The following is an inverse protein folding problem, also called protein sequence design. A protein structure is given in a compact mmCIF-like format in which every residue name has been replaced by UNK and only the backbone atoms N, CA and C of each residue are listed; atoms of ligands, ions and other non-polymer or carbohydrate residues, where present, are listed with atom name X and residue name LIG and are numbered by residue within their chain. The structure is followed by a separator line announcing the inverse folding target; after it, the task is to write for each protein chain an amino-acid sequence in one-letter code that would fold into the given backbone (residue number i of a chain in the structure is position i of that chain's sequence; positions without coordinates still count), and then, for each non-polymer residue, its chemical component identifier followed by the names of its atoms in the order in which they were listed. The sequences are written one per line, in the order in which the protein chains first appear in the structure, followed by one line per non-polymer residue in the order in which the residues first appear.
data_IF_793693260563
#
_entry.id   IF_793693260563
#
_cell.length_a   1.000
_cell.length_b   1.000
_cell.length_c   1.000
_cell.angle_alpha   90.00
_cell.angle_beta   90.00
_cell.angle_gamma   90.00
#
_symmetry.space_group_name_H-M   'P 1'
#
loop_
_entity.id
_entity.type
_entity.pdbx_description
1 polymer ?
#
# COMPACT_ATOMS: atom_id res chain seq x y z
N UNK A 1 -22.70 13.40 -20.35
CA UNK A 1 -23.02 14.90 -18.88
C UNK A 1 -21.00 15.13 -19.25
N UNK A 2 -21.29 16.24 -19.14
CA UNK A 2 -19.99 16.89 -19.14
C UNK A 2 -19.45 17.53 -18.23
N UNK A 3 -17.86 17.98 -17.65
CA UNK A 3 -18.16 18.51 -16.32
C UNK A 3 -18.48 20.06 -16.37
N UNK A 4 -18.91 20.49 -17.51
CA UNK A 4 -19.67 21.71 -17.19
C UNK A 4 -20.78 21.82 -16.99
N UNK A 5 -21.86 20.68 -17.38
CA UNK A 5 -23.03 20.35 -17.21
C UNK A 5 -23.58 20.16 -15.98
N UNK A 6 -22.42 19.47 -15.37
CA UNK A 6 -22.71 19.27 -14.25
C UNK A 6 -22.43 20.12 -12.97
N UNK A 7 -21.31 21.60 -13.56
CA UNK A 7 -21.03 22.47 -12.80
C UNK A 7 -22.34 23.39 -12.67
N UNK A 8 -22.82 23.77 -13.80
CA UNK A 8 -24.05 24.19 -13.99
C UNK A 8 -25.16 23.72 -12.76
N UNK A 9 -25.67 22.04 -13.55
CA UNK A 9 -26.68 21.54 -12.29
C UNK A 9 -26.47 21.92 -10.44
N UNK A 10 -24.86 21.69 -10.38
CA UNK A 10 -24.98 22.17 -8.71
C UNK A 10 -24.80 23.53 -8.30
N UNK A 11 -24.76 24.50 -9.55
CA UNK A 11 -25.18 25.94 -9.31
C UNK A 11 -26.82 26.41 -8.83
N UNK A 12 -27.54 25.12 -9.70
CA UNK A 12 -28.56 25.47 -9.31
C UNK A 12 -29.13 24.96 -7.97
N UNK A 13 -28.63 24.13 -7.51
CA UNK A 13 -29.13 23.43 -6.39
C UNK A 13 -29.04 24.24 -4.70
N UNK A 14 -29.85 24.65 -3.93
CA UNK A 14 -29.91 24.75 -2.54
C UNK A 14 -28.88 24.87 -1.86
N UNK A 15 -28.59 26.00 -1.08
CA UNK A 15 -27.37 25.53 -0.09
C UNK A 15 -27.50 24.56 0.62
N UNK A 16 -28.55 24.27 1.28
CA UNK A 16 -28.28 22.93 1.98
C UNK A 16 -28.80 21.72 0.80
N UNK A 17 -29.07 21.99 -0.39
CA UNK A 17 -28.57 20.67 -1.28
C UNK A 17 -26.79 20.66 -1.23
N UNK A 18 -26.66 21.43 -1.95
CA UNK A 18 -25.30 21.78 -2.09
C UNK A 18 -23.99 21.32 -0.86
N UNK A 19 -24.73 21.54 -0.10
CA UNK A 19 -23.84 21.08 1.45
C UNK A 19 -23.76 19.68 1.80
N UNK A 20 -24.99 19.11 1.11
CA UNK A 20 -25.58 17.56 1.47
C UNK A 20 -24.63 17.15 0.30
N UNK A 21 -24.56 17.54 -0.61
CA UNK A 21 -23.65 16.68 -1.72
C UNK A 21 -22.26 17.10 -1.40
N UNK A 22 -21.52 18.10 -0.98
CA UNK A 22 -20.46 18.42 -0.30
C UNK A 22 -19.85 17.09 0.61
N UNK A 23 -21.25 17.38 1.72
CA UNK A 23 -20.46 16.39 2.44
C UNK A 23 -20.54 14.90 2.45
N UNK A 24 -21.72 14.39 1.42
CA UNK A 24 -21.27 12.65 1.11
C UNK A 24 -19.81 13.26 -0.61
N UNK A 25 -19.34 13.96 -1.13
CA UNK A 25 -18.31 13.80 -1.58
C UNK A 25 -17.06 13.78 -0.69
N UNK A 26 -17.15 14.42 0.33
CA UNK A 26 -16.39 14.49 1.55
C UNK A 26 -16.20 13.07 1.82
N UNK A 27 -17.51 12.33 2.63
CA UNK A 27 -17.62 10.27 2.98
C UNK A 27 -17.25 9.88 1.95
N UNK A 28 -16.99 10.38 1.27
CA UNK A 28 -17.14 9.16 -0.61
C UNK A 28 -15.33 9.24 -0.58
N UNK A 29 -14.86 10.67 -0.45
CA UNK A 29 -13.16 10.87 -0.70
C UNK A 29 -12.56 10.60 0.84
N UNK A 30 -13.02 10.31 1.30
CA UNK A 30 -12.76 9.69 3.20
C UNK A 30 -11.70 8.56 2.91
N UNK A 31 -10.64 8.16 2.86
CA UNK A 31 -10.33 6.83 3.04
C UNK A 31 -10.91 6.11 4.00
N UNK A 32 -11.22 5.23 3.64
CA UNK A 32 -11.70 3.99 5.23
C UNK A 32 -10.85 4.48 5.88
N UNK A 33 -11.52 4.55 7.13
CA UNK A 33 -10.50 4.36 8.66
C UNK A 33 -9.19 3.51 8.33
N UNK A 34 -8.43 4.05 8.53
CA UNK A 34 -7.20 3.11 8.31
C UNK A 34 -7.18 2.37 9.70
N UNK A 35 -7.16 0.72 8.91
CA UNK A 35 -7.62 -0.57 9.84
C UNK A 35 -6.74 -0.16 11.26
N UNK A 36 -6.92 -0.93 11.87
CA UNK A 36 -6.44 -1.19 13.56
C UNK A 36 -5.79 -2.13 13.04
N UNK A 37 -4.53 -2.05 12.16
CA UNK A 37 -3.61 -3.14 12.03
C UNK A 37 -3.01 -4.03 13.61
N UNK A 38 -3.60 -5.11 13.59
CA UNK A 38 -3.26 -6.25 15.05
C UNK A 38 -1.71 -6.52 14.63
N UNK A 39 -1.28 -7.06 13.65
CA UNK A 39 -0.37 -7.52 13.54
C UNK A 39 0.69 -6.93 12.50
N UNK A 40 0.70 -5.51 12.06
CA UNK A 40 1.65 -4.29 11.61
C UNK A 40 1.25 -3.37 12.41
N UNK A 41 2.77 -2.75 12.35
CA UNK A 41 3.34 -1.83 13.12
C UNK A 41 4.08 -0.58 12.64
N UNK A 42 3.95 0.74 12.26
CA UNK A 42 4.72 1.80 11.63
C UNK A 42 6.28 1.78 12.50
N UNK A 43 7.30 1.74 11.94
CA UNK A 43 8.56 2.26 12.83
C UNK A 43 8.95 3.32 12.11
N UNK A 44 9.83 3.93 12.94
CA UNK A 44 10.46 4.96 12.67
C UNK A 44 12.20 4.65 11.72
N UNK A 45 11.93 4.88 10.25
CA UNK A 45 12.99 5.14 9.28
C UNK A 45 13.02 6.54 8.95
N UNK A 46 14.35 6.60 8.16
CA UNK A 46 14.96 7.98 7.70
C UNK A 46 13.70 8.20 6.73
N UNK A 47 13.02 7.38 5.56
CA UNK A 47 12.52 7.61 4.59
C UNK A 47 11.38 6.60 4.36
N UNK A 48 11.06 5.84 5.30
CA UNK A 48 10.35 4.47 4.50
C UNK A 48 9.03 4.28 5.69
N UNK A 49 8.31 4.11 5.02
CA UNK A 49 6.60 4.32 5.91
C UNK A 49 5.60 2.87 5.84
N UNK A 50 6.11 1.95 4.93
CA UNK A 50 5.87 1.06 4.97
C UNK A 50 5.56 0.05 6.30
N UNK A 51 4.34 -0.60 6.52
CA UNK A 51 4.53 -1.52 7.94
C UNK A 51 5.05 -2.28 8.16
N UNK A 52 5.56 -2.60 9.22
CA UNK A 52 6.70 -4.10 9.61
C UNK A 52 5.72 -5.00 10.28
N UNK A 53 5.83 -6.06 10.45
CA UNK A 53 5.38 -7.58 11.43
C UNK A 53 5.85 -6.92 12.96
N UNK A 54 5.02 -6.79 13.37
CA UNK A 54 5.06 -6.69 14.86
C UNK A 54 5.88 -7.78 15.66
N UNK A 55 6.77 -7.30 16.26
CA UNK A 55 8.42 -7.71 16.63
C UNK A 55 9.01 -8.37 16.24
N UNK A 56 8.72 -8.17 14.61
CA UNK A 56 10.00 -8.87 13.63
C UNK A 56 10.54 -7.19 12.80
N UNK A 57 11.57 -7.07 12.58
CA UNK A 57 12.45 -6.12 11.53
C UNK A 57 12.13 -6.66 10.15
N UNK A 58 10.73 -7.29 9.89
CA UNK A 58 10.03 -7.74 8.38
C UNK A 58 9.29 -6.92 7.64
N UNK A 59 9.09 -6.34 7.01
CA UNK A 59 8.10 -5.32 5.81
C UNK A 59 6.88 -6.49 5.25
N UNK A 60 5.36 -5.97 5.54
CA UNK A 60 4.66 -6.74 5.15
C UNK A 60 4.74 -7.24 3.61
N UNK A 61 5.52 -6.02 2.76
CA UNK A 61 5.58 -6.60 1.41
C UNK A 61 6.43 -7.33 1.15
N UNK A 62 7.39 -7.77 1.87
CA UNK A 62 8.60 -8.83 1.38
C UNK A 62 7.82 -10.20 2.00
N UNK A 63 6.98 -9.91 2.55
CA UNK A 63 6.24 -11.64 2.69
C UNK A 63 5.31 -11.21 1.75
N UNK A 64 4.54 -10.48 1.42
CA UNK A 64 3.52 -10.69 0.66
C UNK A 64 4.10 -11.14 -1.18
N UNK A 65 5.86 -10.61 -1.41
CA UNK A 65 6.59 -10.83 -2.28
C UNK A 65 6.98 -12.29 -2.11
N UNK A 66 7.27 -12.34 -1.25
CA UNK A 66 8.09 -14.19 -1.37
C UNK A 66 6.74 -15.08 -1.69
N UNK A 67 5.44 -14.61 -0.85
CA UNK A 67 4.38 -15.29 -1.19
C UNK A 67 4.19 -15.76 -3.05
N UNK A 68 3.71 -14.94 -3.29
CA UNK A 68 4.12 -14.35 -4.77
C UNK A 68 4.98 -15.12 -5.68
N UNK A 69 6.16 -15.08 -5.51
CA UNK A 69 7.85 -15.27 -6.04
C UNK A 69 7.47 -17.20 -5.67
N UNK A 70 7.03 -17.66 -4.85
CA UNK A 70 6.72 -18.70 -4.49
C UNK A 70 5.87 -19.61 -4.88
N UNK A 71 4.69 -19.12 -4.99
CA UNK A 71 2.74 -19.37 -5.03
C UNK A 71 2.48 -20.34 -3.75
N UNK A 72 3.21 -19.71 -2.59
CA UNK A 72 2.81 -20.19 -1.49
C UNK A 72 1.43 -19.47 -1.10
N UNK A 73 0.36 -20.30 -0.41
CA UNK A 73 -0.75 -20.37 0.05
C UNK A 73 -0.65 -19.24 1.06
N UNK A 74 -1.85 -18.86 1.89
CA UNK A 74 -1.16 -18.50 3.23
C UNK A 74 -1.09 -19.06 4.16
N UNK A 75 -1.38 -20.65 3.88
CA UNK A 75 -1.39 -21.36 5.42
C UNK A 75 0.48 -21.79 5.03
N UNK A 76 0.60 -21.96 3.96
CA UNK A 76 1.87 -22.14 3.64
C UNK A 76 2.97 -21.39 4.21
N UNK A 77 2.78 -19.59 3.73
CA UNK A 77 3.42 -18.90 4.02
C UNK A 77 3.41 -18.16 5.71
N UNK A 78 2.28 -18.90 6.85
CA UNK A 78 2.13 -19.36 7.77
C UNK A 78 3.59 -19.72 8.37
N UNK A 79 3.56 -20.99 7.86
CA UNK A 79 4.45 -21.85 8.69
C UNK A 79 6.03 -20.96 8.12
N UNK A 80 6.33 -20.77 6.62
CA UNK A 80 7.34 -20.80 6.63
C UNK A 80 8.03 -19.39 7.20
N UNK A 81 7.07 -18.32 7.11
CA UNK A 81 7.80 -17.04 7.96
C UNK A 81 7.72 -17.14 9.67
N UNK A 82 7.29 -18.56 10.00
CA UNK A 82 6.61 -18.67 11.75
C UNK A 82 5.52 -17.26 12.16
N UNK A 83 4.61 -17.23 11.43
CA UNK A 83 3.73 -16.16 11.70
C UNK A 83 1.92 -17.18 11.62
N UNK A 84 1.32 -16.01 12.80
CA UNK A 84 -0.28 -16.80 12.41
C UNK A 84 -0.70 -16.27 11.21
N UNK A 85 -1.76 -17.59 10.53
CA UNK A 85 -2.53 -17.26 9.94
C UNK A 85 -2.88 -16.01 9.39
N UNK A 86 -3.58 -15.13 10.43
CA UNK A 86 -4.24 -14.04 10.74
C UNK A 86 -2.80 -12.90 10.31
N UNK A 87 -1.51 -12.79 10.37
CA UNK A 87 -0.97 -11.87 10.25
C UNK A 87 -0.49 -11.80 8.62
N UNK A 88 -1.03 -12.95 7.97
CA UNK A 88 -0.59 -12.97 6.59
C UNK A 88 -1.72 -12.62 5.69
N UNK A 89 -3.18 -12.82 6.36
CA UNK A 89 -4.12 -12.31 5.46
C UNK A 89 -4.27 -10.97 5.96
N UNK A 90 -3.68 -9.90 7.41
CA UNK A 90 -3.70 -8.82 7.51
C UNK A 90 -2.28 -8.13 6.34
N UNK A 91 -1.16 -8.82 6.54
CA UNK A 91 -0.25 -8.52 5.37
C UNK A 91 -1.09 -8.36 3.41
N UNK A 92 -1.45 -9.24 3.51
CA UNK A 92 -2.04 -9.20 2.21
C UNK A 92 -3.13 -8.55 1.87
N UNK A 93 -3.95 -7.99 3.00
CA UNK A 93 -4.70 -6.66 2.73
C UNK A 93 -3.97 -5.31 2.90
N UNK A 94 -3.04 -5.50 3.83
CA UNK A 94 -2.53 -4.17 3.83
C UNK A 94 -1.40 -4.09 2.41
N UNK A 95 -0.96 -4.75 1.72
CA UNK A 95 -0.35 -4.75 0.54
C UNK A 95 -1.26 -4.06 -0.62
N UNK A 96 -2.55 -4.82 -0.65
CA UNK A 96 -3.64 -4.85 -1.34
C UNK A 96 -3.95 -3.26 -1.54
N UNK A 97 -4.21 -2.80 -0.45
CA UNK A 97 -4.70 -1.04 -0.17
C UNK A 97 -3.29 -0.59 -0.63
N UNK A 98 -1.90 -1.08 -0.42
CA UNK A 98 -1.19 0.41 -0.42
C UNK A 98 0.22 -0.17 -1.40
N UNK A 99 -0.44 -0.71 -2.40
CA UNK A 99 0.58 -0.63 -3.49
C UNK A 99 1.09 0.33 -4.24
N UNK A 100 0.43 1.47 -4.24
CA UNK A 100 1.55 2.41 -4.71
C UNK A 100 2.30 3.20 -3.89
N UNK A 101 2.26 3.20 -2.84
CA UNK A 101 3.15 3.36 -1.86
C UNK A 101 4.17 2.34 -1.64
N UNK A 102 3.97 1.16 -2.09
CA UNK A 102 5.14 0.31 -1.84
C UNK A 102 6.21 0.34 -3.22
N UNK A 103 5.17 0.36 -4.40
CA UNK A 103 6.34 1.01 -5.96
C UNK A 103 6.86 2.17 -5.71
N UNK A 104 6.32 3.34 -5.32
CA UNK A 104 7.18 4.67 -4.92
C UNK A 104 8.46 4.29 -3.72
N UNK A 105 8.46 3.30 -3.14
CA UNK A 105 8.75 2.98 -2.12
C UNK A 105 10.15 2.01 -2.25
N UNK A 106 9.68 1.37 -3.67
CA UNK A 106 10.91 0.84 -4.77
C UNK A 106 11.68 1.12 -5.14
N UNK A 107 10.93 2.54 -6.06
CA UNK A 107 11.90 3.54 -6.71
C UNK A 107 12.69 4.01 -6.10
N UNK A 108 12.15 4.52 -4.73
CA UNK A 108 13.27 5.23 -4.11
C UNK A 108 14.41 4.23 -3.39
N UNK A 109 14.25 3.27 -2.65
CA UNK A 109 15.42 2.67 -2.96
C UNK A 109 16.09 2.40 -3.94
N UNK A 110 15.61 1.65 -4.91
CA UNK A 110 16.46 1.41 -6.08
C UNK A 110 17.56 2.79 -6.88
N UNK A 111 16.79 3.94 -6.64
CA UNK A 111 17.66 5.51 -6.51
C UNK A 111 18.53 5.42 -5.69
N UNK A 112 18.53 5.39 -4.10
CA UNK A 112 19.34 5.02 -3.36
C UNK A 112 20.58 3.92 -3.61
N UNK A 113 20.39 3.02 -4.21
CA UNK A 113 21.53 1.40 -4.70
C UNK A 113 22.13 2.17 -5.55
N UNK A 114 21.59 3.10 -6.67
CA UNK A 114 22.41 3.19 -7.75
C UNK A 114 23.22 4.76 -7.55
N UNK A 115 22.59 5.38 -6.54
CA UNK A 115 23.44 6.70 -5.96
C UNK A 115 24.47 6.35 -5.25
N UNK A 116 24.66 5.09 -4.53
CA UNK A 116 25.45 4.61 -3.82
C UNK A 116 26.73 4.01 -4.88
N UNK A 117 26.15 3.30 -6.23
CA UNK A 117 27.20 2.70 -7.19
C UNK A 117 26.85 1.64 -7.48
N UNK A 118 25.58 0.99 -6.86
CA UNK A 118 25.11 -0.36 -6.70
C UNK A 118 24.71 -0.58 -8.32
N UNK A 119 25.22 -1.29 -9.21
CA UNK A 119 24.46 -1.93 -9.94
C UNK A 119 23.30 -3.23 -9.93
N UNK A 120 22.27 -2.89 -10.08
CA UNK A 120 20.90 -3.90 -9.95
C UNK A 120 20.62 -4.67 -10.90
N UNK A 121 21.30 -4.62 -12.09
CA UNK A 121 21.00 -5.46 -13.50
C UNK A 121 22.26 -6.63 -13.27
N UNK A 122 22.03 -7.69 -13.40
CA UNK A 122 23.09 -8.64 -13.78
C UNK A 122 23.45 -8.50 -14.97
N UNK A 123 25.18 -8.42 -15.11
CA UNK A 123 25.74 -8.25 -16.65
C UNK A 123 24.74 -9.28 -17.41
N UNK A 124 24.35 -9.33 -18.92
CA UNK A 124 24.14 -9.86 -19.73
C UNK A 124 25.42 -11.09 -19.67
N UNK A 125 25.43 -12.54 -19.33
CA UNK A 125 26.01 -13.00 -19.85
C UNK A 125 26.53 -13.32 -20.95
N UNK A 126 27.38 -12.96 -21.53
CA UNK A 126 28.29 -12.95 -22.84
C UNK A 126 28.42 -14.31 -23.67
N UNK A 127 27.84 -14.24 -24.74
CA UNK A 127 27.56 -15.72 -25.48
C UNK A 127 28.83 -15.87 -25.72
#
# INVERSE_FOLDING_TARGET
MTLQELQEQVCQLSVNDRLALMDTIVRSLQDPPTPDWQYLVARPHPWRKQLYIKGKKLLASTVQQDMVVNQMTPGQAAENWELPIAAIQEVMQYCDRHQALIDLEAAEERYRLEAKGVRLEPQPLAR
#
